data_IF_640438565958
#
_entry.id   IF_640438565958
#
_cell.length_a   1.000
_cell.length_b   1.000
_cell.length_c   1.000
_cell.angle_alpha   90.00
_cell.angle_beta   90.00
_cell.angle_gamma   90.00
#
_symmetry.space_group_name_H-M   'P 1'
#
loop_
_entity.id
_entity.type
_entity.pdbx_description
1 polymer ?
#
# COMPACT_ATOMS: atom_id res chain seq x y z
N UNK A 1 -24.18 -58.44 -24.89
CA UNK A 1 -25.08 -57.64 -25.36
C UNK A 1 -25.32 -56.59 -24.20
N UNK A 2 -24.14 -55.75 -23.61
CA UNK A 2 -24.89 -53.97 -23.74
C UNK A 2 -25.50 -53.43 -22.28
N UNK A 3 -24.73 -52.54 -21.53
CA UNK A 3 -23.61 -51.12 -22.26
C UNK A 3 -23.98 -50.31 -21.03
N UNK A 4 -22.77 -49.58 -20.99
CA UNK A 4 -22.74 -48.62 -20.22
C UNK A 4 -23.41 -47.67 -20.38
N UNK A 5 -23.50 -46.69 -19.54
CA UNK A 5 -24.46 -44.88 -19.94
C UNK A 5 -22.97 -44.39 -18.68
N UNK A 6 -22.19 -43.41 -19.02
CA UNK A 6 -22.47 -42.14 -19.81
C UNK A 6 -22.71 -40.97 -18.57
N UNK A 7 -21.51 -40.15 -18.14
CA UNK A 7 -21.58 -38.64 -17.56
C UNK A 7 -22.00 -38.08 -18.24
N UNK A 8 -23.12 -37.42 -18.25
CA UNK A 8 -23.71 -36.31 -18.73
C UNK A 8 -23.91 -34.67 -17.80
N UNK A 9 -22.84 -33.88 -17.73
CA UNK A 9 -22.61 -32.55 -17.49
C UNK A 9 -23.98 -31.93 -17.42
N UNK A 10 -23.98 -31.21 -15.80
CA UNK A 10 -25.24 -30.06 -15.80
C UNK A 10 -24.45 -28.93 -15.34
N UNK A 11 -24.65 -28.05 -16.48
CA UNK A 11 -24.37 -26.64 -16.97
C UNK A 11 -25.63 -25.93 -16.17
N UNK A 12 -24.84 -24.99 -15.05
CA UNK A 12 -25.85 -24.49 -14.32
C UNK A 12 -26.03 -22.95 -14.54
N UNK A 13 -26.95 -22.09 -14.22
CA UNK A 13 -27.24 -21.06 -15.05
C UNK A 13 -26.15 -19.84 -14.06
N UNK A 14 -25.99 -19.01 -14.83
CA UNK A 14 -24.96 -17.75 -15.30
C UNK A 14 -24.94 -16.69 -13.91
N UNK A 15 -24.68 -15.97 -12.97
CA UNK A 15 -24.97 -15.25 -11.91
C UNK A 15 -25.50 -14.04 -12.24
N UNK A 16 -26.43 -12.94 -12.04
CA UNK A 16 -27.25 -12.04 -12.17
C UNK A 16 -26.55 -10.75 -11.77
N UNK A 17 -26.10 -10.12 -12.55
CA UNK A 17 -26.31 -8.76 -11.94
C UNK A 17 -27.19 -7.86 -10.71
N UNK A 18 -26.32 -8.03 -9.65
CA UNK A 18 -27.14 -7.20 -8.52
C UNK A 18 -26.25 -5.55 -8.07
N UNK A 19 -27.50 -4.45 -8.11
CA UNK A 19 -27.64 -3.38 -8.02
C UNK A 19 -26.12 -2.44 -7.68
N UNK A 20 -26.14 -1.48 -8.10
CA UNK A 20 -25.58 0.02 -8.22
C UNK A 20 -26.58 0.67 -7.80
N UNK A 21 -25.85 1.09 -6.37
CA UNK A 21 -26.62 1.92 -5.52
C UNK A 21 -25.86 3.36 -5.95
N UNK A 22 -27.14 3.92 -6.70
CA UNK A 22 -26.62 5.80 -7.10
C UNK A 22 -26.88 6.43 -5.60
N UNK A 23 -25.76 6.66 -5.11
CA UNK A 23 -25.97 8.24 -4.64
C UNK A 23 -25.93 9.42 -5.61
N UNK A 24 -26.67 10.65 -5.31
CA UNK A 24 -26.98 11.80 -6.38
C UNK A 24 -27.10 13.31 -5.00
N UNK A 25 -25.67 13.51 -5.37
CA UNK A 25 -25.05 14.79 -4.15
C UNK A 25 -25.60 15.65 -5.29
N UNK A 26 -26.22 17.04 -4.99
CA UNK A 26 -27.31 18.07 -5.60
C UNK A 26 -25.77 18.90 -5.86
N UNK A 27 -25.35 19.16 -7.13
CA UNK A 27 -24.43 20.34 -7.88
C UNK A 27 -24.93 21.05 -8.69
N UNK A 28 -25.47 22.72 -8.50
CA UNK A 28 -25.71 23.41 -9.04
C UNK A 28 -24.56 24.61 -9.74
N UNK A 29 -24.26 23.98 -11.30
CA UNK A 29 -22.82 24.77 -11.60
C UNK A 29 -22.41 24.19 -13.14
N UNK A 30 -23.06 24.70 -13.81
CA UNK A 30 -22.43 24.08 -15.42
C UNK A 30 -21.02 23.67 -15.32
N UNK A 31 -20.51 22.43 -15.75
CA UNK A 31 -19.69 21.90 -16.42
C UNK A 31 -19.44 20.09 -16.14
N UNK A 32 -19.43 19.71 -17.35
CA UNK A 32 -19.61 17.92 -16.98
C UNK A 32 -18.75 17.09 -16.10
N UNK A 33 -19.03 17.22 -15.41
CA UNK A 33 -17.83 16.35 -14.51
C UNK A 33 -18.11 14.90 -14.87
N UNK A 34 -17.31 14.11 -15.56
CA UNK A 34 -17.76 12.74 -15.63
C UNK A 34 -17.10 11.98 -14.16
N UNK A 35 -18.34 11.20 -14.20
CA UNK A 35 -18.70 10.83 -12.79
C UNK A 35 -17.67 9.81 -12.88
N UNK A 36 -16.83 9.45 -12.32
CA UNK A 36 -15.89 8.62 -11.73
C UNK A 36 -16.53 7.63 -11.18
N UNK A 37 -16.50 6.39 -11.93
CA UNK A 37 -16.64 4.86 -11.38
C UNK A 37 -15.81 4.40 -10.94
N UNK A 38 -15.62 4.49 -9.52
CA UNK A 38 -14.39 3.89 -8.66
C UNK A 38 -15.18 2.07 -8.19
N UNK A 39 -14.51 1.44 -9.26
CA UNK A 39 -14.78 -0.37 -9.36
C UNK A 39 -13.98 -0.69 -7.82
N UNK A 40 -14.50 -0.85 -6.73
CA UNK A 40 -13.55 -1.53 -6.22
C UNK A 40 -14.08 -3.00 -6.33
N UNK A 41 -12.84 -3.64 -7.01
CA UNK A 41 -12.90 -4.90 -7.29
C UNK A 41 -12.11 -6.26 -5.89
N UNK A 42 -12.25 -5.61 -4.72
CA UNK A 42 -11.38 -6.30 -3.68
C UNK A 42 -12.57 -7.29 -2.32
N UNK A 43 -12.55 -8.61 -2.60
CA UNK A 43 -13.37 -9.28 -2.03
C UNK A 43 -12.85 -9.22 -0.42
N UNK A 44 -13.68 -9.05 0.46
CA UNK A 44 -13.54 -7.97 2.24
C UNK A 44 -12.82 -9.57 2.66
N UNK A 45 -13.02 -10.95 2.35
CA UNK A 45 -12.86 -12.14 2.86
C UNK A 45 -11.33 -12.42 2.42
N UNK A 46 -11.27 -12.14 1.66
CA UNK A 46 -10.02 -12.12 0.58
C UNK A 46 -9.01 -10.94 1.69
N UNK A 47 -9.52 -9.77 1.53
CA UNK A 47 -8.56 -9.06 2.43
C UNK A 47 -8.48 -8.97 3.68
N UNK A 48 -9.12 -9.63 4.35
CA UNK A 48 -9.11 -10.24 5.89
C UNK A 48 -7.91 -10.90 5.75
N UNK A 49 -8.23 -11.92 5.00
CA UNK A 49 -7.12 -13.77 5.25
C UNK A 49 -5.40 -12.41 4.69
N UNK A 50 -5.36 -11.66 3.57
CA UNK A 50 -4.39 -10.89 3.45
C UNK A 50 -3.49 -10.07 4.60
N UNK A 51 -4.57 -9.55 5.48
CA UNK A 51 -4.17 -9.07 6.68
C UNK A 51 -3.57 -10.42 7.68
N UNK A 52 -3.87 -11.15 7.65
CA UNK A 52 -3.87 -12.30 8.40
C UNK A 52 -2.38 -12.91 8.38
N UNK A 53 -2.61 -13.29 7.34
CA UNK A 53 -0.61 -13.72 6.55
C UNK A 53 -0.01 -12.60 7.14
N UNK A 54 0.12 -11.19 6.88
CA UNK A 54 0.90 -10.28 6.93
C UNK A 54 1.23 -9.97 8.20
N UNK A 55 -0.06 -9.85 8.96
CA UNK A 55 0.06 -9.60 10.72
C UNK A 55 0.91 -10.89 11.45
N UNK A 56 0.85 -12.11 11.03
CA UNK A 56 1.40 -13.18 11.62
C UNK A 56 2.67 -13.18 10.91
N UNK A 57 3.03 -12.69 9.75
CA UNK A 57 4.64 -12.93 9.07
C UNK A 57 5.23 -11.81 9.41
N UNK A 58 4.96 -10.17 9.81
CA UNK A 58 5.21 -9.15 10.24
C UNK A 58 5.97 -9.47 11.58
N UNK A 59 4.78 -9.61 12.44
CA UNK A 59 4.95 -9.76 13.92
C UNK A 59 5.72 -10.61 14.57
N UNK A 60 6.55 -11.91 14.08
CA UNK A 60 6.74 -12.51 14.30
C UNK A 60 8.16 -13.10 13.76
N UNK A 61 8.64 -12.28 12.76
CA UNK A 61 10.14 -11.69 12.10
C UNK A 61 10.64 -11.15 13.31
N UNK A 62 11.97 -11.19 12.88
CA UNK A 62 13.05 -10.65 13.71
C UNK A 62 13.97 -10.33 12.24
N UNK A 63 14.29 -8.65 12.08
CA UNK A 63 13.40 -7.90 12.57
C UNK A 63 11.85 -7.90 12.46
N UNK A 64 11.03 -6.96 13.23
CA UNK A 64 9.13 -6.87 12.59
C UNK A 64 9.12 -5.95 11.77
N UNK A 65 8.24 -6.06 11.63
CA UNK A 65 7.80 -5.41 10.01
C UNK A 65 6.56 -5.70 9.54
N UNK A 66 6.06 -4.48 9.43
CA UNK A 66 3.91 -4.84 9.20
C UNK A 66 4.42 -3.92 7.72
N UNK A 67 3.38 -4.26 6.50
CA UNK A 67 3.41 -3.62 5.47
C UNK A 67 2.44 -2.38 5.67
N UNK A 68 3.11 -1.37 4.87
CA UNK A 68 2.57 -0.23 5.05
C UNK A 68 1.09 -0.02 4.34
N UNK A 69 0.67 -1.29 3.91
CA UNK A 69 -0.76 -1.31 3.20
C UNK A 69 -1.63 -1.32 4.22
N UNK A 70 -1.54 -1.30 5.43
CA UNK A 70 -2.25 -1.44 6.46
C UNK A 70 -2.95 -0.17 7.19
N UNK A 71 -1.72 0.93 6.70
CA UNK A 71 -1.71 2.04 6.84
C UNK A 71 -2.97 3.62 5.90
N UNK A 72 -3.05 2.53 5.04
CA UNK A 72 -3.75 3.06 3.77
C UNK A 72 -4.65 2.31 3.59
N UNK A 73 -6.14 3.10 2.50
CA UNK A 73 -7.03 2.04 2.02
C UNK A 73 -6.24 0.71 1.50
N UNK A 74 -7.30 0.06 0.86
CA UNK A 74 -7.05 -1.76 0.76
C UNK A 74 -6.04 -2.00 -0.44
N UNK A 75 -5.18 -1.49 -0.93
CA UNK A 75 -3.83 -1.70 -1.87
C UNK A 75 -2.73 -2.32 -1.42
N UNK A 76 -2.59 -3.12 -1.64
CA UNK A 76 -1.46 -3.75 -1.06
C UNK A 76 -0.25 -3.55 -2.20
N UNK A 77 1.32 -3.40 -0.98
CA UNK A 77 2.77 -3.19 -1.82
C UNK A 77 3.15 -4.73 -2.33
N UNK A 78 2.70 -4.83 -3.75
CA UNK A 78 3.96 -5.42 -4.32
C UNK A 78 4.80 -4.87 -4.28
N UNK A 79 6.38 -6.01 -4.65
CA UNK A 79 7.36 -4.99 -5.02
C UNK A 79 7.54 -4.46 -6.18
N UNK A 80 8.25 -2.81 -5.96
CA UNK A 80 7.99 -2.09 -6.87
C UNK A 80 8.06 -2.46 -8.72
N UNK A 81 9.17 -2.92 -8.81
CA UNK A 81 9.44 -3.58 -10.45
C UNK A 81 8.36 -4.23 -10.42
N UNK A 82 7.77 -5.59 -9.84
CA UNK A 82 6.84 -6.39 -10.48
C UNK A 82 5.54 -5.72 -10.89
N UNK A 83 5.14 -4.55 -9.82
CA UNK A 83 4.12 -3.73 -9.65
C UNK A 83 3.94 -3.10 -11.21
N UNK A 84 5.65 -2.33 -11.60
CA UNK A 84 5.27 -1.79 -12.55
C UNK A 84 5.36 -2.73 -13.94
N UNK A 85 6.01 -4.04 -14.09
CA UNK A 85 6.03 -4.70 -15.34
C UNK A 85 4.50 -5.28 -15.33
N UNK A 86 3.82 -5.48 -14.27
CA UNK A 86 2.46 -5.51 -14.09
C UNK A 86 1.12 -4.79 -14.80
N UNK A 87 1.97 -3.30 -14.06
CA UNK A 87 0.66 -2.25 -14.67
C UNK A 87 1.23 -2.11 -16.50
N UNK A 88 2.49 -2.06 -16.44
CA UNK A 88 2.78 -2.18 -18.22
C UNK A 88 2.02 -2.68 -19.04
N UNK A 89 2.27 -4.57 -18.57
CA UNK A 89 1.15 -5.64 -19.24
C UNK A 89 0.12 -5.17 -19.22
N UNK A 90 -0.43 -4.61 -18.48
CA UNK A 90 -1.97 -4.09 -18.77
C UNK A 90 -2.07 -3.04 -19.86
N UNK A 91 -1.48 -1.94 -20.41
CA UNK A 91 -1.50 -1.12 -21.17
C UNK A 91 -1.73 -1.43 -22.51
N UNK A 92 -3.00 -0.61 -23.29
CA UNK A 92 -2.47 -0.75 -24.88
C UNK A 92 -1.86 -0.08 -25.68
N UNK A 93 -1.74 -0.23 -26.49
CA UNK A 93 -0.93 1.19 -27.77
C UNK A 93 -2.48 2.34 -27.73
N UNK A 94 -1.59 3.34 -27.39
CA UNK A 94 -2.47 4.63 -26.86
C UNK A 94 -2.73 5.12 -25.49
N UNK A 95 -2.73 3.70 -24.81
CA UNK A 95 -2.38 4.37 -23.26
C UNK A 95 -1.01 4.63 -22.57
N UNK A 96 -1.07 5.59 -21.47
CA UNK A 96 0.41 6.50 -21.19
C UNK A 96 -0.15 6.08 -19.93
N UNK A 97 1.29 5.78 -18.56
CA UNK A 97 1.51 5.86 -17.67
C UNK A 97 2.15 7.08 -17.18
N UNK A 98 1.30 8.09 -16.15
CA UNK A 98 1.67 9.57 -15.31
C UNK A 98 2.14 8.67 -14.36
N UNK A 99 3.51 9.05 -13.73
CA UNK A 99 4.27 8.87 -12.26
C UNK A 99 4.85 9.82 -11.77
N UNK A 100 4.10 10.38 -10.91
CA UNK A 100 4.64 11.29 -9.81
C UNK A 100 6.04 10.54 -8.95
N UNK A 101 6.68 10.63 -8.90
CA UNK A 101 8.35 10.26 -8.12
C UNK A 101 9.01 11.13 -6.78
N UNK A 102 8.84 11.22 -5.85
CA UNK A 102 9.79 12.35 -5.01
C UNK A 102 10.60 11.80 -4.97
N UNK A 103 11.63 13.26 -4.72
CA UNK A 103 12.90 12.80 -5.45
C UNK A 103 13.80 12.82 -4.14
N UNK A 104 15.42 12.82 -4.48
CA UNK A 104 16.15 12.92 -3.29
C UNK A 104 16.76 14.17 -3.23
N UNK A 105 16.18 14.76 -1.58
CA UNK A 105 16.03 16.86 -1.43
C UNK A 105 17.16 15.86 0.12
N UNK A 106 17.04 17.13 0.97
CA UNK A 106 18.35 17.19 2.11
C UNK A 106 17.87 16.53 3.06
N UNK A 107 18.15 15.59 3.45
CA UNK A 107 17.93 14.80 4.77
C UNK A 107 16.87 15.56 5.84
N UNK A 108 17.79 16.86 6.35
CA UNK A 108 16.58 17.09 7.40
C UNK A 108 15.06 17.92 6.80
N UNK A 109 14.94 17.73 5.85
CA UNK A 109 13.86 18.19 5.09
C UNK A 109 13.28 16.97 5.32
N UNK A 110 13.66 15.49 4.71
CA UNK A 110 13.23 14.89 4.77
C UNK A 110 12.43 13.85 6.10
N UNK A 111 13.16 13.93 6.98
CA UNK A 111 13.13 13.62 8.14
C UNK A 111 12.24 14.53 8.64
N UNK A 112 11.66 16.11 9.18
CA UNK A 112 10.80 17.29 9.03
C UNK A 112 9.78 16.71 8.71
N UNK A 113 9.46 16.25 7.32
CA UNK A 113 8.31 15.45 6.39
C UNK A 113 7.26 14.77 6.87
N UNK A 114 7.57 13.85 7.99
CA UNK A 114 7.21 12.57 8.22
C UNK A 114 7.03 12.94 9.62
N UNK A 115 8.20 13.62 10.56
CA UNK A 115 7.86 14.14 11.97
C UNK A 115 7.40 15.11 12.19
N UNK A 116 5.95 15.84 11.56
CA UNK A 116 5.61 16.95 11.85
C UNK A 116 5.36 17.35 13.53
N UNK A 117 5.73 18.63 13.80
CA UNK A 117 5.40 18.82 15.07
C UNK A 117 3.73 18.93 15.43
N UNK A 118 2.80 18.93 14.73
CA UNK A 118 1.56 18.76 15.15
C UNK A 118 1.44 17.34 15.50
N UNK A 119 2.02 16.39 15.50
CA UNK A 119 1.71 14.95 15.86
C UNK A 119 0.45 14.53 14.86
N UNK A 120 0.62 15.05 13.31
CA UNK A 120 -0.78 14.24 12.91
C UNK A 120 -0.12 13.29 12.00
N UNK A 121 1.18 13.00 11.63
CA UNK A 121 2.36 12.00 11.06
C UNK A 121 1.88 10.66 12.16
N UNK A 122 2.17 11.18 13.34
CA UNK A 122 2.38 10.11 14.26
C UNK A 122 1.23 9.27 14.70
N UNK A 123 0.34 10.40 14.81
CA UNK A 123 -1.72 9.85 14.95
C UNK A 123 -1.66 8.92 13.74
N UNK A 124 -1.65 9.19 12.07
CA UNK A 124 -1.98 8.26 11.24
C UNK A 124 -0.81 7.55 11.10
N UNK A 125 0.25 7.04 11.31
CA UNK A 125 1.32 5.72 10.95
C UNK A 125 0.94 4.79 12.37
N UNK A 126 0.32 5.56 13.42
CA UNK A 126 -0.09 4.34 14.59
C UNK A 126 -1.65 4.18 14.24
N UNK A 127 -2.43 4.63 13.50
CA UNK A 127 -3.52 4.21 13.13
C UNK A 127 -3.63 2.41 12.71
N UNK A 128 -2.45 2.39 11.65
CA UNK A 128 -2.10 0.52 12.21
C UNK A 128 -2.27 -0.45 12.81
N UNK A 129 -1.98 0.26 14.12
CA UNK A 129 -2.20 -0.51 15.36
C UNK A 129 -3.66 -0.82 15.41
N UNK A 130 -4.53 0.50 15.66
CA UNK A 130 -6.16 0.34 15.44
C UNK A 130 -6.64 -0.16 14.27
N UNK A 131 -5.92 -0.33 13.13
CA UNK A 131 -6.87 -1.80 12.58
C UNK A 131 -6.49 -2.79 12.88
N UNK A 132 -4.98 -2.98 13.34
CA UNK A 132 -5.22 -4.89 13.45
C UNK A 132 -5.94 -5.00 14.82
N UNK A 133 -6.01 -4.03 15.94
CA UNK A 133 -6.92 -4.36 17.50
C UNK A 133 -8.51 -4.64 16.30
N UNK A 134 -8.88 -3.43 15.67
CA UNK A 134 -10.61 -4.04 14.98
C UNK A 134 -10.33 -5.21 14.15
N UNK A 135 -9.52 -5.56 13.50
CA UNK A 135 -9.82 -6.38 12.04
C UNK A 135 -9.54 -7.95 12.82
N UNK A 136 -8.61 -7.98 13.71
CA UNK A 136 -8.05 -9.07 14.59
C UNK A 136 -7.75 -9.32 15.79
N UNK A 137 -8.91 -8.86 16.53
CA UNK A 137 -8.81 -8.83 17.38
C UNK A 137 -7.73 -8.80 19.12
N UNK A 138 -7.11 -7.57 19.18
CA UNK A 138 -5.35 -7.58 19.42
C UNK A 138 -5.65 -6.81 20.64
N UNK A 139 -4.68 -6.52 20.96
CA UNK A 139 -4.78 -5.46 22.23
C UNK A 139 -3.08 -4.30 22.18
N UNK A 140 -2.93 -4.28 21.15
CA UNK A 140 -1.55 -3.33 20.54
C UNK A 140 -1.95 -2.06 21.18
N UNK A 141 -1.69 -1.47 22.41
CA UNK A 141 -1.74 0.42 22.25
C UNK A 141 -1.14 1.06 21.86
N UNK A 142 -1.56 1.81 20.77
CA UNK A 142 -0.87 3.21 20.04
C UNK A 142 -0.38 3.60 21.53
N UNK A 143 -0.52 3.91 22.37
CA UNK A 143 0.07 4.90 23.71
C UNK A 143 1.35 3.95 23.75
N UNK A 144 1.21 3.01 23.84
CA UNK A 144 2.62 2.36 24.16
C UNK A 144 3.77 2.20 23.60
N UNK A 145 3.50 3.24 22.11
CA UNK A 145 4.32 3.43 21.10
C UNK A 145 5.23 4.72 20.50
N UNK A 146 6.17 4.36 20.28
CA UNK A 146 7.17 6.19 20.04
C UNK A 146 6.57 6.20 18.49
N UNK A 147 6.75 6.87 17.52
CA UNK A 147 6.67 7.26 15.91
C UNK A 147 7.75 7.29 15.80
N UNK A 148 8.76 6.76 15.14
CA UNK A 148 9.74 7.06 14.71
C UNK A 148 9.89 7.59 13.22
N UNK A 149 10.54 8.35 12.53
CA UNK A 149 10.99 8.26 11.00
C UNK A 149 12.36 8.45 10.83
N UNK A 150 12.91 7.65 10.17
CA UNK A 150 14.34 7.50 10.10
C UNK A 150 14.62 7.40 8.62
N UNK A 151 16.07 8.53 8.22
CA UNK A 151 16.37 8.08 6.56
C UNK A 151 17.57 6.90 6.44
N UNK A 152 17.09 6.42 5.98
CA UNK A 152 18.30 5.13 5.27
C UNK A 152 18.87 5.51 3.90
N UNK A 153 20.75 6.63 3.99
CA UNK A 153 20.92 6.71 3.34
C UNK A 153 21.21 5.64 1.96
N UNK A 154 21.58 4.28 2.25
CA UNK A 154 22.21 3.16 1.81
C UNK A 154 21.10 2.65 0.82
N UNK A 155 19.84 3.22 1.15
CA UNK A 155 18.77 2.73 0.27
C UNK A 155 17.87 4.05 -0.05
N UNK A 156 18.14 5.21 -0.12
CA UNK A 156 18.00 6.47 -0.09
C UNK A 156 16.29 5.82 -0.24
N UNK A 157 15.67 6.43 1.65
CA UNK A 157 14.74 5.77 1.62
C UNK A 157 14.44 6.39 3.67
N UNK A 158 13.27 7.07 3.53
CA UNK A 158 12.81 6.86 4.62
C UNK A 158 12.03 5.60 5.32
N UNK A 159 11.93 5.28 6.56
CA UNK A 159 11.54 4.26 7.38
C UNK A 159 10.81 5.08 8.66
N UNK A 160 9.62 4.45 8.59
CA UNK A 160 8.69 4.40 9.63
C UNK A 160 8.32 3.21 10.42
N UNK A 161 8.61 3.49 11.44
CA UNK A 161 8.79 2.88 12.75
C UNK A 161 8.21 2.69 14.32
N UNK A 162 7.43 2.16 14.42
CA UNK A 162 6.62 1.93 15.53
C UNK A 162 7.72 1.65 16.73
N UNK A 163 8.29 2.31 17.67
CA UNK A 163 9.20 1.78 19.06
C UNK A 163 8.36 1.97 20.44
N UNK A 164 8.56 0.74 20.57
CA UNK A 164 7.72 -0.03 22.35
C UNK A 164 8.49 0.80 23.11
N UNK A 165 7.45 1.47 24.14
CA UNK A 165 8.20 2.50 24.94
C UNK A 165 8.40 1.68 26.23
N UNK A 166 7.99 0.83 26.50
CA UNK A 166 8.59 -0.45 27.76
C UNK A 166 8.68 -1.71 26.67
N UNK A 167 8.67 -2.70 27.68
CA UNK A 167 8.65 -4.04 27.35
C UNK A 167 7.56 -4.63 27.49
N UNK A 168 6.66 -4.85 27.08
CA UNK A 168 5.37 -5.88 26.62
C UNK A 168 5.02 -6.99 25.86
N UNK A 169 3.60 -7.09 26.58
CA UNK A 169 3.12 -9.03 25.75
C UNK A 169 1.82 -8.30 24.82
N UNK A 170 1.56 -8.16 23.88
CA UNK A 170 1.01 -7.93 22.78
C UNK A 170 -0.07 -9.70 22.76
N UNK A 171 -1.75 -9.76 22.30
CA UNK A 171 -2.27 -10.83 21.77
C UNK A 171 -2.47 -10.36 20.62
N UNK A 172 -2.82 -10.91 19.93
CA UNK A 172 -3.85 -10.83 18.29
C UNK A 172 -4.40 -12.50 18.34
N UNK A 173 -5.98 -11.98 18.99
CA UNK A 173 -6.31 -13.17 19.37
C UNK A 173 -7.08 -13.74 17.87
N UNK A 174 -7.39 -13.01 17.16
CA UNK A 174 -7.82 -14.29 15.79
C UNK A 174 -7.09 -14.91 15.46
N UNK A 175 -5.59 -14.48 15.75
CA UNK A 175 -4.50 -15.91 15.13
C UNK A 175 -4.12 -16.32 16.00
N UNK A 176 -4.69 -16.20 16.95
CA UNK A 176 -4.09 -17.34 18.18
C UNK A 176 -2.31 -16.70 18.47
N UNK A 177 -1.75 -15.37 18.71
CA UNK A 177 -0.49 -15.32 18.30
C UNK A 177 -0.32 -14.46 19.63
N UNK A 178 0.80 -14.68 20.71
CA UNK A 178 1.35 -13.37 22.01
C UNK A 178 2.59 -13.23 20.58
N UNK A 179 2.99 -11.62 20.95
CA UNK A 179 3.76 -10.87 20.28
C UNK A 179 4.59 -10.22 21.62
N UNK A 180 5.91 -10.68 21.68
CA UNK A 180 6.89 -9.53 23.05
C UNK A 180 7.37 -8.87 22.38
N UNK A 181 7.18 -7.76 22.42
CA UNK A 181 8.36 -6.83 22.42
C UNK A 181 9.08 -6.28 23.75
N UNK A 182 10.54 -5.83 23.68
CA UNK A 182 11.34 -5.51 24.17
C UNK A 182 11.04 -4.09 24.20
N UNK A 183 11.27 -3.03 25.70
CA UNK A 183 11.57 -1.67 25.63
C UNK A 183 12.43 -1.61 24.43
N UNK A 184 12.00 -0.39 23.51
CA UNK A 184 13.04 0.15 22.41
C UNK A 184 13.13 -0.64 21.71
N UNK A 185 12.68 -1.87 21.38
CA UNK A 185 11.99 -2.88 20.16
C UNK A 185 11.44 -1.90 19.07
N UNK A 186 11.71 -2.31 18.00
CA UNK A 186 10.98 -1.32 16.71
C UNK A 186 10.69 -2.27 15.53
N UNK A 187 9.21 -1.71 15.18
CA UNK A 187 8.34 -2.66 14.21
C UNK A 187 7.99 -1.66 13.04
N UNK A 188 9.08 -1.82 12.48
CA UNK A 188 9.05 -1.03 10.84
C UNK A 188 7.45 -1.04 10.14
N UNK A 189 6.67 -0.08 9.57
CA UNK A 189 5.59 -0.22 9.01
C UNK A 189 5.74 0.07 7.53
N UNK A 190 6.75 0.95 7.20
CA UNK A 190 6.35 1.75 6.08
C UNK A 190 7.88 1.78 5.24
N UNK A 191 8.46 2.10 4.18
CA UNK A 191 9.53 2.64 3.37
C UNK A 191 8.60 3.71 2.43
N UNK A 192 9.12 4.67 2.75
CA UNK A 192 9.05 5.94 1.42
C UNK A 192 10.46 5.94 0.74
N UNK A 193 10.95 5.67 -0.82
CA UNK A 193 11.65 5.39 -1.20
C UNK A 193 12.02 6.52 -2.12
N UNK A 194 12.82 7.54 -2.09
CA UNK A 194 13.63 8.45 -2.72
C UNK A 194 14.16 8.16 -4.02
N UNK A 195 13.92 8.94 -4.90
CA UNK A 195 14.40 8.46 -6.44
C UNK A 195 15.61 9.98 -7.05
N UNK A 196 16.58 9.23 -7.49
CA UNK A 196 17.32 9.61 -8.54
C UNK A 196 16.91 9.97 -9.76
N UNK A 197 16.87 11.07 -10.74
CA UNK A 197 16.40 11.32 -11.84
C UNK A 197 16.63 10.40 -12.70
N UNK A 198 17.97 10.19 -12.77
CA UNK A 198 18.34 8.52 -13.95
C UNK A 198 17.65 7.39 -13.49
N UNK A 199 17.31 7.17 -12.32
CA UNK A 199 17.47 5.77 -11.98
C UNK A 199 15.58 5.66 -12.29
N UNK A 200 14.88 6.33 -11.92
CA UNK A 200 13.48 6.43 -12.15
C UNK A 200 13.02 5.90 -14.22
N UNK A 201 13.93 6.08 -15.01
CA UNK A 201 13.98 6.15 -16.00
C UNK A 201 14.75 4.59 -16.47
N UNK A 202 15.45 4.56 -15.94
CA UNK A 202 16.26 3.15 -15.69
C UNK A 202 14.98 1.63 -15.15
N UNK A 203 14.49 1.92 -14.25
CA UNK A 203 13.27 1.40 -13.31
C UNK A 203 12.21 1.34 -14.46
N UNK A 204 11.32 2.65 -15.37
CA UNK A 204 10.72 2.39 -16.18
C UNK A 204 10.75 1.59 -17.83
N UNK A 205 11.74 1.67 -17.72
CA UNK A 205 12.36 1.16 -19.14
C UNK A 205 12.46 -0.72 -18.84
N UNK A 206 12.96 -0.89 -17.71
CA UNK A 206 13.25 -2.14 -17.35
C UNK A 206 11.71 -3.25 -17.55
N UNK A 207 10.45 -2.25 -16.84
CA UNK A 207 9.30 -2.56 -17.04
C UNK A 207 8.56 -2.45 -18.77
N UNK A 208 9.58 -2.01 -19.29
CA UNK A 208 9.24 -2.20 -20.81
C UNK A 208 8.16 -0.57 -21.24
N UNK A 209 8.14 0.44 -20.58
CA UNK A 209 7.83 1.54 -20.44
C UNK A 209 8.93 2.94 -21.06
N UNK A 210 8.63 3.57 -22.37
CA UNK A 210 9.80 4.33 -22.70
C UNK A 210 9.00 5.68 -22.23
N UNK A 211 9.75 6.35 -21.34
CA UNK A 211 9.62 8.12 -21.29
C UNK A 211 9.63 8.47 -22.17
N UNK A 212 8.42 9.60 -22.62
CA UNK A 212 8.03 10.51 -22.80
C UNK A 212 8.72 12.26 -22.75
N UNK A 213 8.01 12.40 -22.03
CA UNK A 213 7.88 13.36 -21.05
C UNK A 213 8.43 13.46 -19.48
N UNK A 214 9.11 14.62 -19.21
CA UNK A 214 9.57 14.84 -17.58
C UNK A 214 8.90 16.40 -17.46
N UNK A 215 8.77 15.99 -15.69
CA UNK A 215 8.45 17.77 -15.31
C UNK A 215 8.84 17.46 -14.20
N UNK A 216 9.55 18.21 -13.54
CA UNK A 216 10.07 18.68 -11.83
C UNK A 216 9.77 20.20 -11.67
N UNK A 217 9.44 20.40 -10.15
CA UNK A 217 8.85 21.10 -9.56
C UNK A 217 9.89 22.32 -9.73
N UNK A 218 9.68 23.95 -9.41
CA UNK A 218 11.19 24.65 -9.71
C UNK A 218 12.18 24.33 -8.30
N UNK A 219 11.76 23.32 -7.00
CA UNK A 219 12.46 23.23 -6.19
C UNK A 219 13.60 21.77 -6.81
N UNK A 220 12.84 21.13 -7.64
CA UNK A 220 13.25 20.00 -8.02
C UNK A 220 13.25 18.64 -6.85
N UNK A 221 12.22 18.75 -5.79
CA UNK A 221 11.60 17.66 -4.70
C UNK A 221 10.82 16.95 -5.56
N UNK A 222 10.27 17.34 -6.77
CA UNK A 222 9.07 16.15 -7.22
C UNK A 222 9.43 16.11 -8.38
N UNK A 223 9.78 15.18 -9.12
CA UNK A 223 9.67 14.10 -10.68
C UNK A 223 7.94 14.00 -10.88
N UNK A 224 7.60 14.10 -12.22
CA UNK A 224 6.60 13.59 -12.47
C UNK A 224 6.93 13.20 -14.36
N UNK A 225 7.14 11.60 -14.49
CA UNK A 225 6.94 11.35 -15.89
C UNK A 225 5.86 10.89 -16.44
N UNK A 226 6.21 11.21 -17.80
CA UNK A 226 4.99 10.15 -18.77
C UNK A 226 5.39 9.45 -19.70
N UNK A 227 5.31 8.61 -19.50
CA UNK A 227 5.39 6.89 -19.98
C UNK A 227 4.35 6.31 -21.13
N UNK A 228 5.02 5.61 -22.21
CA UNK A 228 4.13 4.87 -22.94
C UNK A 228 4.40 3.92 -23.05
N UNK A 229 3.94 1.98 -23.38
CA UNK A 229 4.17 1.59 -23.51
C UNK A 229 5.77 0.96 -24.85
N UNK A 230 6.92 0.63 -25.14
CA UNK A 230 7.68 0.05 -25.55
C UNK A 230 7.12 -0.04 -27.15
#
# INVERSE_FOLDING_TARGET
MGRRPALGGRTGPAPRRGDARRARGHATGGGAVSAVVLDTRLDPAARREALRADVRRGLTATPKALPATWSYDARGSEPRARFLAGLAATLRPGDALLLGTDLVEDVARLEAAYDDARGVTAAFHKNVLAVIDRELDADLDPDAFDHVARWVPEHERTEMLLRSRRAQRAHVRALGLEVDLAEGEEIRTEVSSKFRRGGVEGELAAAGLRVRHRWEDPAGDVGVSLSVPG
#
